data_IF_791051146978
#
_entry.id   IF_791051146978
#
_cell.length_a   1.000
_cell.length_b   1.000
_cell.length_c   1.000
_cell.angle_alpha   90.00
_cell.angle_beta   90.00
_cell.angle_gamma   90.00
#
_symmetry.space_group_name_H-M   'P 1'
#
loop_
_entity.id
_entity.type
_entity.pdbx_description
1 polymer ?
#
# COMPACT_ATOMS: atom_id res chain seq x y z
N UNK A 1 7.02 -9.51 19.24
CA UNK A 1 8.02 -9.86 18.09
C UNK A 1 8.88 -8.98 17.71
N UNK A 2 10.01 -8.90 18.05
CA UNK A 2 10.96 -8.20 17.49
C UNK A 2 11.75 -8.11 16.38
N UNK A 3 11.82 -7.34 15.49
CA UNK A 3 12.19 -7.19 13.75
C UNK A 3 13.17 -5.62 14.13
N UNK A 4 14.17 -6.37 12.82
CA UNK A 4 15.15 -5.16 12.53
C UNK A 4 14.29 -3.13 12.49
N UNK A 5 14.96 -2.63 13.30
CA UNK A 5 14.45 -1.05 12.63
C UNK A 5 15.31 -0.29 11.27
N UNK A 6 14.44 -0.69 10.98
CA UNK A 6 14.70 0.15 9.23
C UNK A 6 14.19 1.71 9.58
N UNK A 7 15.37 2.36 9.09
CA UNK A 7 15.00 3.90 9.01
C UNK A 7 14.58 4.19 7.51
N UNK A 8 13.08 4.72 7.52
CA UNK A 8 12.87 5.14 6.68
C UNK A 8 12.31 6.82 6.68
N UNK A 9 12.95 7.71 6.33
CA UNK A 9 13.29 9.33 6.30
C UNK A 9 13.07 10.14 5.03
N UNK A 10 12.17 11.07 5.44
CA UNK A 10 12.33 12.33 4.58
C UNK A 10 12.88 13.03 4.19
N UNK A 11 13.62 13.59 3.29
CA UNK A 11 14.82 15.11 3.19
C UNK A 11 14.62 15.23 4.87
N UNK A 12 13.70 16.41 5.34
CA UNK A 12 13.94 17.03 6.36
C UNK A 12 13.80 15.62 8.05
N UNK A 13 14.29 14.53 7.28
CA UNK A 13 14.41 14.09 8.68
C UNK A 13 13.02 13.07 9.40
N UNK A 14 11.86 13.53 9.12
CA UNK A 14 10.79 13.45 9.84
C UNK A 14 10.48 11.55 8.52
N UNK A 15 10.69 10.42 10.09
CA UNK A 15 9.90 9.01 9.54
C UNK A 15 8.73 8.82 8.65
N UNK A 16 9.02 8.43 7.92
CA UNK A 16 7.52 7.92 6.56
C UNK A 16 7.27 6.52 6.28
N UNK A 17 6.50 6.25 5.95
CA UNK A 17 6.11 5.05 5.36
C UNK A 17 5.47 5.22 4.39
N UNK A 18 5.06 3.97 3.13
CA UNK A 18 3.66 3.85 2.14
C UNK A 18 2.97 3.08 2.64
N UNK A 19 1.58 3.42 2.71
CA UNK A 19 0.36 2.56 2.59
C UNK A 19 0.07 2.14 1.04
N UNK A 20 0.57 0.51 0.83
CA UNK A 20 -0.29 0.34 -0.80
C UNK A 20 -1.33 -0.71 0.04
N UNK A 21 -2.27 -0.25 -0.98
CA UNK A 21 -3.61 -1.13 -0.90
C UNK A 21 -3.61 -1.68 -2.70
N UNK A 22 -4.42 -2.87 -2.83
CA UNK A 22 -4.19 -3.78 -3.88
C UNK A 22 -5.46 -4.25 -3.59
N UNK A 23 -6.48 -4.07 -4.45
CA UNK A 23 -7.78 -4.84 -4.89
C UNK A 23 -7.93 -5.82 -6.15
N UNK A 24 -8.65 -6.96 -5.87
CA UNK A 24 -9.27 -7.54 -6.91
C UNK A 24 -10.72 -6.80 -7.73
N UNK A 25 -10.13 -6.51 -8.92
CA UNK A 25 -11.23 -5.64 -9.47
C UNK A 25 -12.64 -6.73 -9.85
N UNK A 26 -13.55 -6.16 -11.05
CA UNK A 26 -14.33 -7.05 -11.80
C UNK A 26 -14.11 -8.20 -12.47
N UNK A 27 -12.57 -8.45 -13.10
CA UNK A 27 -12.37 -9.57 -13.71
C UNK A 27 -11.32 -10.14 -12.75
N UNK A 28 -10.99 -10.28 -11.50
CA UNK A 28 -10.86 -10.99 -10.62
C UNK A 28 -8.75 -10.28 -10.55
N UNK A 29 -8.55 -9.35 -11.11
CA UNK A 29 -7.41 -9.13 -11.41
C UNK A 29 -6.67 -8.48 -10.28
N UNK A 30 -5.61 -8.50 -10.02
CA UNK A 30 -5.55 -7.49 -8.60
C UNK A 30 -4.58 -5.97 -9.04
N UNK A 31 -5.30 -5.50 -8.81
CA UNK A 31 -5.07 -3.85 -9.05
C UNK A 31 -4.57 -2.75 -8.37
N UNK A 32 -3.65 -1.73 -8.01
CA UNK A 32 -3.86 -0.34 -7.12
C UNK A 32 -5.11 -0.05 -7.19
N UNK A 33 -5.23 0.13 -5.94
CA UNK A 33 -6.60 0.78 -5.29
C UNK A 33 -5.71 2.30 -5.28
N UNK A 34 -5.29 2.32 -4.24
CA UNK A 34 -4.08 3.84 -3.29
C UNK A 34 -3.10 3.62 -3.15
N UNK A 35 -2.16 4.33 -3.58
CA UNK A 35 -0.76 4.55 -2.91
C UNK A 35 -0.56 5.88 -2.14
N UNK A 36 -0.60 5.75 -0.46
CA UNK A 36 -0.03 7.46 -0.30
C UNK A 36 1.23 7.56 0.80
N UNK A 37 1.83 8.25 1.43
CA UNK A 37 2.84 8.22 2.19
C UNK A 37 2.04 8.59 3.68
N UNK A 38 2.79 8.34 4.83
CA UNK A 38 2.54 8.71 5.84
C UNK A 38 3.68 9.35 6.53
N UNK A 39 3.50 10.27 6.69
CA UNK A 39 4.86 10.94 7.40
C UNK A 39 4.70 11.17 9.13
N UNK A 40 5.57 11.21 10.03
CA UNK A 40 5.44 11.76 11.39
C UNK A 40 5.61 12.56 11.75
N UNK A 41 4.52 13.20 12.40
CA UNK A 41 4.93 14.28 12.88
C UNK A 41 5.79 14.27 14.13
N UNK A 42 6.87 15.71 14.05
CA UNK A 42 7.59 15.52 15.30
C UNK A 42 8.44 14.39 15.61
N UNK A 43 9.55 14.07 14.41
CA UNK A 43 10.90 13.17 15.01
C UNK A 43 10.15 12.02 16.15
N UNK A 44 8.95 11.60 15.84
CA UNK A 44 8.38 10.20 16.61
C UNK A 44 8.69 9.21 15.48
N UNK A 45 9.39 8.12 16.01
CA UNK A 45 9.25 6.68 15.45
C UNK A 45 8.37 6.35 14.26
N UNK A 46 6.90 6.43 14.58
CA UNK A 46 5.97 5.91 13.97
C UNK A 46 5.13 6.51 13.25
N UNK A 47 5.33 6.52 11.62
CA UNK A 47 4.28 7.23 10.65
C UNK A 47 2.51 6.97 11.08
N UNK A 48 2.27 7.07 12.30
CA UNK A 48 0.69 6.99 12.66
C UNK A 48 -0.16 7.66 12.72
N UNK A 49 -1.21 8.07 11.64
CA UNK A 49 -2.24 9.26 11.62
C UNK A 49 -2.54 9.61 13.41
N UNK A 50 -3.00 8.40 13.92
CA UNK A 50 -3.03 8.16 15.25
C UNK A 50 -1.95 8.90 16.32
N UNK A 51 -1.14 9.24 15.87
CA UNK A 51 -0.10 9.70 16.56
C UNK A 51 0.09 11.12 16.37
N UNK A 52 -0.32 11.89 15.46
CA UNK A 52 0.04 12.86 15.10
C UNK A 52 0.82 13.04 13.84
N UNK A 53 1.00 11.74 12.57
CA UNK A 53 1.04 11.84 11.38
C UNK A 53 0.12 12.52 10.59
N UNK A 54 0.88 12.98 9.39
CA UNK A 54 -0.92 13.26 7.81
C UNK A 54 -0.35 12.27 6.84
N UNK A 55 -1.34 12.14 6.01
CA UNK A 55 -1.26 11.53 4.90
C UNK A 55 -0.76 12.56 3.77
N UNK A 56 -0.18 12.32 3.05
CA UNK A 56 0.50 13.38 2.16
C UNK A 56 -0.44 12.06 0.73
N UNK A 57 -0.90 13.56 -0.21
CA UNK A 57 -0.41 13.02 -2.06
C UNK A 57 0.77 12.54 -2.30
N UNK A 58 0.57 11.17 -3.33
CA UNK A 58 1.77 10.46 -3.87
C UNK A 58 2.56 10.98 -4.11
N UNK A 59 2.11 11.86 -5.54
CA UNK A 59 2.97 12.95 -6.46
C UNK A 59 3.81 13.66 -5.45
N UNK A 60 3.04 14.86 -5.16
CA UNK A 60 3.85 15.82 -4.66
C UNK A 60 4.92 15.36 -3.84
N UNK A 61 4.76 13.85 -3.04
CA UNK A 61 5.82 13.80 -2.29
C UNK A 61 6.69 13.18 -2.84
N UNK A 62 6.56 12.32 -3.81
CA UNK A 62 7.68 11.73 -4.43
C UNK A 62 8.50 12.74 -5.32
N UNK A 63 7.65 13.78 -5.74
CA UNK A 63 8.48 14.77 -6.24
C UNK A 63 9.55 15.94 -5.01
N UNK A 64 8.71 15.88 -4.03
CA UNK A 64 9.87 16.45 -3.18
C UNK A 64 10.91 15.69 -2.57
N UNK A 65 10.63 14.17 -2.30
CA UNK A 65 11.72 13.53 -2.11
C UNK A 65 12.54 12.99 -3.07
N UNK A 66 11.80 13.17 -4.43
CA UNK A 66 13.00 12.38 -5.19
C UNK A 66 12.95 12.78 -6.40
N UNK A 67 12.51 14.22 -6.32
CA UNK A 67 12.83 15.52 -7.38
C UNK A 67 12.59 14.55 -9.10
N UNK A 68 13.50 14.45 -9.92
CA UNK A 68 13.20 14.06 -11.55
C UNK A 68 12.77 12.48 -11.63
N UNK A 69 13.51 11.40 -9.99
CA UNK A 69 13.11 10.34 -10.18
C UNK A 69 11.50 9.77 -10.04
N UNK A 70 11.03 10.96 -9.31
CA UNK A 70 9.42 10.43 -9.11
C UNK A 70 8.80 9.08 -9.66
N UNK A 71 8.74 9.38 -10.88
CA UNK A 71 7.87 8.86 -11.29
C UNK A 71 8.73 7.27 -11.54
N UNK A 72 9.89 7.08 -12.06
CA UNK A 72 10.58 5.76 -11.47
C UNK A 72 10.24 5.56 -10.39
N UNK A 73 10.81 5.97 -9.31
CA UNK A 73 9.63 5.61 -7.77
C UNK A 73 8.42 4.76 -7.86
N UNK A 74 7.49 5.83 -8.38
CA UNK A 74 6.46 5.37 -8.34
C UNK A 74 6.03 3.79 -9.28
N UNK A 75 6.85 3.75 -10.19
CA UNK A 75 6.58 2.70 -11.16
C UNK A 75 7.06 1.55 -10.08
N UNK A 76 7.99 1.84 -9.58
CA UNK A 76 8.57 0.67 -8.27
C UNK A 76 7.99 0.49 -7.35
N UNK A 77 6.92 1.42 -6.73
CA UNK A 77 5.94 1.17 -5.64
C UNK A 77 4.73 0.41 -6.00
N UNK A 78 4.05 0.37 -7.20
CA UNK A 78 3.25 0.08 -8.13
C UNK A 78 3.40 -1.83 -8.67
N UNK A 79 4.79 -1.90 -9.14
CA UNK A 79 5.11 -3.08 -9.47
C UNK A 79 5.54 -3.52 -8.04
N UNK A 80 5.60 -3.05 -6.87
CA UNK A 80 6.48 -4.22 -5.92
C UNK A 80 4.72 -4.26 -5.29
N UNK A 81 3.85 -3.88 -4.81
CA UNK A 81 2.54 -3.99 -4.61
C UNK A 81 1.91 -4.94 -5.39
N UNK A 82 2.30 -5.03 -6.62
CA UNK A 82 1.39 -5.81 -7.25
C UNK A 82 1.92 -7.13 -7.35
N UNK A 83 3.30 -7.74 -7.57
CA UNK A 83 3.94 -8.66 -7.34
C UNK A 83 4.26 -9.09 -6.18
N UNK A 84 4.15 -8.39 -5.07
CA UNK A 84 4.13 -8.79 -3.49
C UNK A 84 2.76 -9.04 -3.40
N UNK A 85 1.41 -8.89 -3.95
CA UNK A 85 0.10 -9.23 -4.01
C UNK A 85 0.41 -10.63 -4.22
N UNK A 86 0.73 -10.91 -5.48
CA UNK A 86 0.56 -12.37 -6.24
C UNK A 86 1.43 -13.50 -5.40
N UNK A 87 2.75 -12.98 -5.31
CA UNK A 87 3.63 -13.65 -4.06
C UNK A 87 3.03 -14.20 -3.03
N UNK A 88 2.35 -13.01 -2.01
CA UNK A 88 1.43 -13.12 -0.97
C UNK A 88 0.37 -14.18 -0.75
N UNK A 89 -0.24 -14.05 -1.84
CA UNK A 89 -1.58 -15.11 -1.91
C UNK A 89 -1.07 -16.74 -2.80
N UNK A 90 0.22 -16.81 -3.69
CA UNK A 90 0.83 -18.17 -3.59
C UNK A 90 1.32 -18.77 -2.33
N UNK A 91 1.33 -18.24 -1.40
CA UNK A 91 1.68 -18.84 0.16
C UNK A 91 0.99 -18.71 0.90
N UNK A 92 -0.27 -19.17 0.39
CA UNK A 92 -1.56 -19.20 1.19
C UNK A 92 -3.03 -19.91 -0.11
N UNK A 93 -3.84 -21.04 0.60
CA UNK A 93 -4.25 -21.70 0.45
C UNK A 93 -5.87 -21.25 -0.57
N UNK A 94 -6.29 -19.77 0.13
CA UNK A 94 -7.17 -18.79 -0.09
C UNK A 94 -6.71 -17.60 -0.56
N UNK A 95 -7.70 -17.37 -1.29
CA UNK A 95 -7.75 -16.14 -2.39
C UNK A 95 -7.84 -15.18 -1.38
N UNK A 96 -7.06 -13.68 -1.60
CA UNK A 96 -7.82 -12.92 -0.90
C UNK A 96 -8.31 -11.60 -1.78
N UNK A 97 -9.25 -11.01 -1.73
CA UNK A 97 -9.93 -9.62 -2.49
C UNK A 97 -9.30 -8.56 -2.40
N UNK A 98 -8.50 -8.49 -1.22
CA UNK A 98 -7.82 -6.90 -0.98
C UNK A 98 -6.55 -7.20 0.06
N UNK A 99 -5.59 -5.97 -0.06
CA UNK A 99 -4.39 -6.45 0.76
C UNK A 99 -3.89 -4.87 0.83
N UNK A 100 -3.78 -4.54 2.17
CA UNK A 100 -2.86 -3.48 2.59
C UNK A 100 -1.59 -4.03 2.96
N UNK A 101 -0.21 -3.02 2.32
CA UNK A 101 1.23 -3.48 2.50
C UNK A 101 1.67 -2.51 3.05
N UNK A 102 1.98 -2.22 4.17
CA UNK A 102 2.70 -1.06 5.13
C UNK A 102 3.97 -1.19 4.47
N UNK A 103 4.83 -0.15 4.05
CA UNK A 103 6.26 -0.40 3.45
C UNK A 103 7.07 0.94 3.76
N UNK A 104 8.31 0.52 3.51
CA UNK A 104 9.66 1.56 4.28
C UNK A 104 10.61 1.55 2.85
N UNK A 105 11.06 2.82 2.76
CA UNK A 105 12.14 2.49 1.52
C UNK A 105 13.20 2.88 2.49
N UNK A 106 14.35 2.36 2.35
CA UNK A 106 15.76 2.75 2.69
C UNK A 106 16.69 3.47 1.97
N UNK A 107 17.82 4.08 2.71
CA UNK A 107 18.29 5.23 1.90
C UNK A 107 18.92 4.27 0.46
N UNK A 108 19.07 3.20 0.65
CA UNK A 108 19.49 2.40 -0.78
C UNK A 108 18.39 1.65 -1.63
N UNK A 109 17.47 2.92 -1.28
CA UNK A 109 15.80 2.58 -1.97
C UNK A 109 15.58 0.87 -2.22
N UNK A 110 15.83 0.66 -1.12
CA UNK A 110 15.10 -0.75 -1.04
C UNK A 110 13.99 -1.20 0.04
N UNK A 111 13.13 -1.96 -0.82
CA UNK A 111 11.86 -1.93 0.09
C UNK A 111 11.79 -3.07 1.31
N UNK A 112 11.01 -2.92 2.40
CA UNK A 112 10.88 -3.37 3.14
C UNK A 112 9.52 -3.08 3.99
N UNK A 113 8.79 -4.75 3.95
CA UNK A 113 7.48 -4.51 4.47
C UNK A 113 7.67 -4.68 5.96
N UNK A 114 6.96 -3.82 6.31
CA UNK A 114 6.28 -3.94 7.83
C UNK A 114 5.12 -4.36 8.08
N UNK A 115 4.76 -4.34 7.77
CA UNK A 115 2.73 -5.03 8.72
C UNK A 115 2.47 -5.55 6.80
N UNK A 116 1.14 -6.28 6.97
CA UNK A 116 0.44 -7.06 5.67
C UNK A 116 -0.82 -7.30 6.22
N UNK A 117 -1.30 -6.10 5.78
CA UNK A 117 -3.38 -6.57 6.11
C UNK A 117 -3.83 -6.84 5.52
N UNK A 118 -4.58 -7.82 5.23
CA UNK A 118 -5.75 -8.67 4.03
C UNK A 118 -7.26 -8.04 4.41
N UNK A 119 -7.65 -7.46 5.69
CA UNK A 119 -8.61 -7.06 5.29
C UNK A 119 -8.30 -5.19 6.24
N UNK A 120 -7.59 -4.71 4.64
CA UNK A 120 -7.40 -3.02 5.92
C UNK A 120 -9.20 -2.22 5.77
N UNK A 121 -9.18 -1.56 6.76
CA UNK A 121 -10.10 -0.48 7.23
C UNK A 121 -10.47 0.22 5.85
N UNK A 122 -11.37 0.89 5.90
CA UNK A 122 -11.98 2.25 4.55
C UNK A 122 -12.15 2.87 4.93
N UNK A 123 -11.58 3.70 5.95
CA UNK A 123 -12.16 4.97 6.81
C UNK A 123 -11.76 5.60 5.31
N UNK A 124 -12.35 6.62 5.43
CA UNK A 124 -11.78 7.67 3.96
C UNK A 124 -11.62 7.30 2.98
N UNK A 125 -11.83 6.37 2.52
CA UNK A 125 -11.56 6.22 1.24
C UNK A 125 -12.65 4.84 0.53
N UNK A 126 -14.10 4.91 1.29
CA UNK A 126 -15.16 3.67 1.10
C UNK A 126 -15.17 3.74 -0.29
N UNK A 127 -15.13 5.62 -1.12
CA UNK A 127 -15.18 4.88 -2.21
C UNK A 127 -14.52 4.26 -3.42
N UNK A 128 -13.18 4.84 -3.00
CA UNK A 128 -11.86 3.91 -3.95
C UNK A 128 -12.33 1.98 -3.49
N UNK A 129 -12.49 2.12 -2.81
CA UNK A 129 -12.75 0.72 -2.19
C UNK A 129 -13.86 0.38 -3.08
N UNK A 130 -15.27 1.05 -2.87
CA UNK A 130 -16.29 0.35 -3.43
C UNK A 130 -16.25 0.29 -5.15
N UNK A 131 -15.30 0.93 -5.83
CA UNK A 131 -15.23 0.77 -7.12
C UNK A 131 -14.84 -0.06 -7.55
N UNK A 132 -13.79 -1.10 -6.58
CA UNK A 132 -13.05 -2.58 -7.10
C UNK A 132 -14.35 -3.95 -6.75
N UNK A 133 -14.17 -3.52 -5.17
CA UNK A 133 -14.77 -4.50 -4.46
C UNK A 133 -16.81 -4.69 -4.97
N UNK A 134 -17.42 -3.56 -5.55
CA UNK A 134 -18.55 -3.97 -5.57
C UNK A 134 -18.77 -4.96 -7.23
N UNK A 135 -17.80 -4.54 -8.50
CA UNK A 135 -17.57 -5.37 -9.37
C UNK A 135 -16.90 -6.63 -9.14
N UNK A 136 -16.30 -6.82 -7.73
CA UNK A 136 -15.45 -8.26 -8.09
C UNK A 136 -16.70 -8.88 -7.28
N UNK A 137 -17.61 -8.85 -5.76
CA UNK A 137 -18.59 -9.31 -5.74
C UNK A 137 -19.40 -9.80 -6.87
N UNK A 138 -20.02 -9.25 -7.93
CA UNK A 138 -20.32 -9.56 -8.91
C UNK A 138 -19.89 -10.68 -9.82
N UNK A 139 -18.38 -10.09 -9.76
CA UNK A 139 -17.39 -11.42 -10.43
C UNK A 139 -17.51 -12.91 -9.94
N UNK A 140 -17.70 -12.33 -8.71
CA UNK A 140 -17.53 -13.44 -7.76
C UNK A 140 -18.95 -14.87 -7.40
N UNK A 141 -20.32 -13.83 -7.98
CA UNK A 141 -21.21 -14.50 -7.52
C UNK A 141 -21.70 -15.17 -9.23
N UNK A 142 -21.36 -14.38 -10.31
CA UNK A 142 -21.52 -15.18 -11.36
C UNK A 142 -20.56 -16.43 -12.00
N UNK A 143 -19.36 -16.34 -11.36
CA UNK A 143 -18.64 -17.51 -11.17
C UNK A 143 -18.65 -18.97 -10.52
N UNK A 144 -19.99 -18.57 -9.60
CA UNK A 144 -20.56 -19.54 -8.13
C UNK A 144 -21.81 -19.97 -8.88
N UNK A 145 -22.34 -19.20 -9.42
CA UNK A 145 -23.35 -19.69 -10.36
C UNK A 145 -23.62 -20.19 -11.67
N UNK A 146 -22.09 -20.79 -12.30
CA UNK A 146 -21.91 -21.50 -13.65
C UNK A 146 -21.43 -22.46 -12.97
N UNK A 147 -21.06 -22.79 -11.82
CA UNK A 147 -20.54 -24.35 -11.10
C UNK A 147 -21.84 -24.88 -10.82
#
# INVERSE_FOLDING_TARGET
MVQPYIECKTKNGLSCDFWLHVQKNGSGICEITLIYPRVSGDNKIVSNVKSGGYRGKLIPFLQEEFGDDYLNMKRLLEHFAISFSHHFESLYLNKFDELAIDVGIDENKQFWIYEVNWRPGSRHREFEVAKRLIPYAVFLGNKNSTA
#
